data_IF_077364737172
#
_entry.id   IF_077364737172
#
_cell.length_a   1.000
_cell.length_b   1.000
_cell.length_c   1.000
_cell.angle_alpha   90.00
_cell.angle_beta   90.00
_cell.angle_gamma   90.00
#
_symmetry.space_group_name_H-M   'P 1'
#
loop_
_entity.id
_entity.type
_entity.pdbx_description
1 polymer ?
#
# COMPACT_ATOMS: atom_id res chain seq x y z
N UNK A 1 -46.99 0.15 13.98
CA UNK A 1 -46.29 1.15 13.84
C UNK A 1 -45.28 0.31 13.03
N UNK A 2 -44.58 0.77 12.14
CA UNK A 2 -43.61 0.25 11.26
C UNK A 2 -42.75 1.11 11.28
N UNK A 3 -41.92 1.63 11.92
CA UNK A 3 -40.77 3.01 11.67
C UNK A 3 -39.87 2.95 11.03
N UNK A 4 -39.97 3.43 9.73
CA UNK A 4 -39.72 3.54 8.41
C UNK A 4 -38.19 4.28 9.05
N UNK A 5 -37.37 3.53 9.01
CA UNK A 5 -36.10 3.57 9.18
C UNK A 5 -35.65 4.27 8.31
N UNK A 6 -35.82 5.71 7.91
CA UNK A 6 -34.83 6.48 6.87
C UNK A 6 -33.92 6.42 6.54
N UNK A 7 -32.91 5.05 6.71
CA UNK A 7 -31.42 5.19 6.26
C UNK A 7 -30.70 5.49 4.96
N UNK A 8 -31.66 6.86 4.98
CA UNK A 8 -30.75 7.77 3.92
C UNK A 8 -29.57 8.46 4.42
N UNK A 9 -28.39 8.00 4.21
CA UNK A 9 -26.92 8.75 4.56
C UNK A 9 -26.76 10.19 3.78
N UNK A 10 -26.73 10.91 4.19
CA UNK A 10 -26.73 12.05 3.31
C UNK A 10 -25.14 12.01 2.83
N UNK A 11 -25.32 13.17 1.37
CA UNK A 11 -23.97 12.52 0.80
C UNK A 11 -22.61 13.03 1.39
N UNK A 12 -22.85 13.33 2.72
CA UNK A 12 -21.91 14.23 3.34
C UNK A 12 -21.09 12.97 3.84
N UNK A 13 -22.23 12.24 5.08
CA UNK A 13 -22.16 10.61 5.65
C UNK A 13 -21.64 9.61 4.48
N UNK A 14 -22.20 9.49 3.48
CA UNK A 14 -21.61 8.47 2.47
C UNK A 14 -20.38 8.95 2.12
N UNK A 15 -19.66 10.01 1.53
CA UNK A 15 -18.34 10.01 1.27
C UNK A 15 -17.78 9.93 2.69
N UNK A 16 -17.99 10.15 4.03
CA UNK A 16 -17.24 10.03 4.99
C UNK A 16 -17.05 8.35 4.86
N UNK A 17 -18.00 7.71 5.12
CA UNK A 17 -18.08 6.03 4.79
C UNK A 17 -17.27 5.32 3.81
N UNK A 18 -17.12 6.56 2.76
CA UNK A 18 -16.04 6.26 1.50
C UNK A 18 -14.77 6.06 1.79
N UNK A 19 -14.49 7.28 2.05
CA UNK A 19 -13.29 7.86 2.34
C UNK A 19 -13.06 6.67 3.60
N UNK A 20 -13.36 6.38 4.70
CA UNK A 20 -12.56 5.29 5.97
C UNK A 20 -13.12 4.16 5.52
N UNK A 21 -13.49 3.26 4.33
CA UNK A 21 -13.38 1.94 4.00
C UNK A 21 -11.92 2.36 3.30
N UNK A 22 -11.98 3.35 2.08
CA UNK A 22 -10.61 3.50 1.51
C UNK A 22 -8.99 3.30 2.19
N UNK A 23 -9.35 3.92 3.16
CA UNK A 23 -8.17 3.76 4.64
C UNK A 23 -7.86 2.34 4.74
N UNK A 24 -8.41 1.97 5.57
CA UNK A 24 -9.23 0.19 6.41
C UNK A 24 -8.60 -0.38 5.18
N UNK A 25 -8.49 -0.20 4.07
CA UNK A 25 -8.27 -1.13 2.66
C UNK A 25 -6.76 -0.96 2.81
N UNK A 26 -6.16 0.42 2.68
CA UNK A 26 -4.55 0.96 2.54
C UNK A 26 -3.99 0.07 3.24
N UNK A 27 -4.94 0.21 4.74
CA UNK A 27 -4.24 -0.07 6.11
C UNK A 27 -4.19 -1.81 6.21
N UNK A 28 -4.78 -2.55 5.76
CA UNK A 28 -4.60 -3.91 5.52
C UNK A 28 -3.73 -4.33 4.27
N UNK A 29 -3.39 -3.49 3.30
CA UNK A 29 -2.52 -3.77 2.32
C UNK A 29 -1.15 -3.48 2.82
N UNK A 30 -1.30 -2.67 3.73
CA UNK A 30 0.31 -2.46 4.98
C UNK A 30 0.58 -3.09 6.07
N UNK A 31 -0.56 -3.63 6.82
CA UNK A 31 -0.46 -4.92 7.22
C UNK A 31 0.06 -6.43 6.61
N UNK A 32 -0.43 -6.22 5.60
CA UNK A 32 0.18 -7.71 4.78
C UNK A 32 1.37 -7.28 4.54
N UNK A 33 1.62 -6.25 3.72
CA UNK A 33 3.24 -6.07 3.61
C UNK A 33 4.49 -6.48 4.66
N UNK A 34 3.74 -5.78 5.53
CA UNK A 34 4.05 -6.13 7.49
C UNK A 34 4.62 -7.36 7.58
N UNK A 35 3.66 -8.23 7.62
CA UNK A 35 3.24 -9.76 8.19
C UNK A 35 4.43 -10.50 6.99
N UNK A 36 4.68 -9.86 6.23
CA UNK A 36 5.95 -10.64 4.84
C UNK A 36 7.09 -10.52 5.13
N UNK A 37 7.24 -8.93 5.88
CA UNK A 37 8.38 -8.08 5.28
C UNK A 37 9.09 -8.38 6.92
N UNK A 38 8.66 -9.29 8.28
CA UNK A 38 8.59 -9.37 9.32
C UNK A 38 9.07 -10.97 9.15
N UNK A 39 8.15 -11.79 8.67
CA UNK A 39 8.02 -12.83 8.57
C UNK A 39 9.03 -13.85 8.33
N UNK A 40 9.46 -14.83 9.41
CA UNK A 40 11.29 -15.80 9.24
C UNK A 40 10.58 -17.19 9.94
N UNK A 41 11.75 -17.65 8.96
CA UNK A 41 11.54 -19.35 8.33
C UNK A 41 11.34 -20.02 9.82
N UNK A 42 11.98 -19.12 11.06
CA UNK A 42 12.21 -20.04 12.29
C UNK A 42 10.78 -19.66 13.11
N UNK A 43 9.88 -19.32 12.88
CA UNK A 43 8.05 -18.90 12.45
C UNK A 43 7.76 -20.36 12.32
N UNK A 44 7.73 -20.69 11.31
CA UNK A 44 7.40 -22.21 10.97
C UNK A 44 8.57 -23.31 11.02
N UNK A 45 9.12 -23.59 11.00
CA UNK A 45 10.14 -24.53 11.28
C UNK A 45 11.32 -24.06 12.44
N UNK A 46 11.85 -25.10 13.07
CA UNK A 46 12.76 -25.24 14.05
C UNK A 46 14.04 -26.53 13.41
N UNK A 47 15.23 -26.32 13.54
CA UNK A 47 16.18 -27.50 13.49
C UNK A 47 16.76 -27.05 15.01
N UNK A 48 17.56 -28.62 14.97
CA UNK A 48 18.65 -28.84 16.00
C UNK A 48 19.98 -28.63 15.87
N UNK A 49 21.01 -28.84 17.05
CA UNK A 49 22.40 -29.17 16.26
C UNK A 49 22.73 -30.21 15.28
N UNK A 50 21.88 -31.10 15.72
CA UNK A 50 21.96 -32.90 14.69
C UNK A 50 21.54 -32.25 13.49
N UNK A 51 20.98 -31.27 12.74
CA UNK A 51 20.73 -30.77 12.02
C UNK A 51 18.66 -31.92 11.81
N UNK A 52 18.14 -32.26 13.03
CA UNK A 52 16.53 -32.31 12.59
C UNK A 52 15.86 -31.17 12.37
N UNK A 53 14.89 -31.24 11.47
CA UNK A 53 14.14 -30.61 11.38
C UNK A 53 12.98 -30.51 11.94
N UNK A 54 11.71 -29.81 12.26
CA UNK A 54 10.26 -29.98 12.98
C UNK A 54 9.78 -29.06 12.48
N UNK A 55 8.83 -29.08 11.76
CA UNK A 55 7.65 -27.66 11.35
C UNK A 55 6.72 -27.86 12.49
N UNK A 56 6.13 -27.05 12.55
CA UNK A 56 5.29 -26.46 13.44
C UNK A 56 4.18 -27.09 12.75
N UNK A 57 3.18 -27.61 13.16
CA UNK A 57 1.58 -27.52 13.41
C UNK A 57 0.47 -26.19 12.72
N UNK A 58 0.20 -26.25 11.20
CA UNK A 58 -0.65 -25.48 10.91
C UNK A 58 -1.30 -24.31 11.77
N UNK A 59 -1.98 -24.71 12.84
CA UNK A 59 -2.81 -24.53 13.67
C UNK A 59 -1.59 -23.42 15.16
N UNK A 60 -0.54 -23.71 15.32
CA UNK A 60 0.56 -23.11 15.86
C UNK A 60 1.00 -22.01 15.17
N UNK A 61 0.84 -22.01 13.98
CA UNK A 61 1.32 -20.83 13.38
C UNK A 61 0.76 -19.34 13.51
N UNK A 62 1.67 -18.28 13.78
CA UNK A 62 1.13 -16.99 13.83
C UNK A 62 0.58 -16.45 12.64
N UNK A 63 -0.07 -14.87 12.92
CA UNK A 63 -1.07 -15.29 11.76
C UNK A 63 0.11 -14.14 10.87
N UNK A 64 1.28 -14.00 11.58
CA UNK A 64 2.39 -13.44 10.57
C UNK A 64 3.23 -14.54 10.29
N UNK A 65 3.22 -15.99 10.66
CA UNK A 65 3.77 -16.83 9.97
C UNK A 65 3.28 -17.44 8.47
N UNK A 66 1.39 -17.55 8.92
CA UNK A 66 0.53 -17.89 7.79
C UNK A 66 1.01 -16.76 6.42
N UNK A 67 1.01 -15.86 6.46
CA UNK A 67 0.90 -14.54 5.58
C UNK A 67 1.96 -14.46 4.97
N UNK A 68 3.64 -14.97 5.35
CA UNK A 68 4.48 -15.32 5.22
C UNK A 68 4.48 -16.46 4.01
N UNK A 69 3.66 -17.13 3.91
CA UNK A 69 4.07 -18.75 3.49
C UNK A 69 3.26 -18.67 2.30
N UNK A 70 4.03 -18.68 1.03
CA UNK A 70 3.82 -18.70 -0.23
C UNK A 70 3.30 -19.76 -0.59
N UNK A 71 4.20 -21.17 -0.52
CA UNK A 71 3.17 -22.02 -0.96
C UNK A 71 3.98 -23.60 -0.04
N UNK A 72 2.77 -24.79 0.13
CA UNK A 72 3.47 -25.66 0.94
C UNK A 72 3.67 -26.94 0.00
N UNK A 73 4.34 -27.90 0.14
CA UNK A 73 4.37 -29.24 -1.33
C UNK A 73 4.65 -30.34 -0.20
N UNK A 74 4.25 -30.94 -0.58
CA UNK A 74 4.26 -32.28 0.19
C UNK A 74 4.19 -33.43 -0.99
N UNK A 75 5.04 -33.74 -0.50
CA UNK A 75 5.99 -35.39 -1.86
C UNK A 75 5.62 -36.35 -1.07
N UNK A 76 4.98 -37.45 -1.24
CA UNK A 76 5.58 -38.82 -0.60
C UNK A 76 6.71 -39.48 -1.10
N UNK A 77 7.57 -39.92 0.07
CA UNK A 77 8.78 -40.53 -0.20
C UNK A 77 8.56 -41.72 0.40
N UNK A 78 9.88 -42.32 -0.04
CA UNK A 78 9.95 -43.98 0.48
C UNK A 78 10.07 -44.44 2.34
N UNK A 79 10.55 -43.26 2.66
CA UNK A 79 11.23 -43.37 4.18
C UNK A 79 9.94 -41.95 4.80
N UNK A 80 9.31 -41.93 4.34
CA UNK A 80 8.41 -40.45 4.92
C UNK A 80 8.03 -39.06 3.77
N UNK A 81 7.13 -38.62 4.15
CA UNK A 81 6.70 -37.21 3.78
C UNK A 81 8.10 -36.28 3.29
N UNK A 82 8.26 -35.93 2.12
CA UNK A 82 8.87 -35.12 2.26
C UNK A 82 8.37 -33.23 2.63
N UNK A 83 8.47 -32.14 2.68
CA UNK A 83 7.84 -31.17 3.01
C UNK A 83 8.73 -29.72 2.59
N UNK A 84 7.88 -29.12 1.45
CA UNK A 84 8.80 -28.25 1.41
C UNK A 84 7.65 -26.66 1.19
N UNK A 85 8.81 -25.76 1.87
CA UNK A 85 7.71 -24.84 2.62
C UNK A 85 8.42 -23.46 1.68
N UNK A 86 7.98 -23.22 1.16
CA UNK A 86 8.03 -21.58 0.05
C UNK A 86 7.73 -20.64 0.95
N UNK A 87 8.36 -19.45 1.03
CA UNK A 87 8.19 -18.07 1.79
C UNK A 87 7.81 -16.71 0.47
N UNK A 88 7.25 -15.80 0.80
CA UNK A 88 7.24 -15.27 -0.16
C UNK A 88 8.47 -14.21 -0.08
N UNK A 89 8.87 -13.46 -1.11
CA UNK A 89 10.06 -12.68 -1.31
C UNK A 89 9.87 -11.38 -0.31
N UNK A 90 10.67 -11.60 0.86
CA UNK A 90 10.94 -10.45 2.05
C UNK A 90 11.96 -9.28 1.30
N UNK A 91 12.57 -9.50 0.63
CA UNK A 91 13.35 -8.26 0.59
C UNK A 91 11.84 -7.31 -0.87
N UNK A 92 11.40 -8.40 -1.31
CA UNK A 92 10.47 -7.47 -2.51
C UNK A 92 9.40 -7.05 -1.89
N UNK A 93 8.68 -7.08 -0.45
CA UNK A 93 7.88 -6.54 0.35
C UNK A 93 8.59 -5.45 1.39
N UNK A 94 9.88 -5.95 1.92
CA UNK A 94 10.75 -4.41 2.62
C UNK A 94 10.93 -3.38 1.79
N UNK A 95 11.19 -3.63 0.51
CA UNK A 95 11.46 -2.62 -0.34
C UNK A 95 10.12 -1.95 -0.79
N UNK A 96 9.27 -2.53 -0.88
CA UNK A 96 7.84 -2.03 -1.26
C UNK A 96 7.68 -1.23 0.00
N UNK A 97 7.42 -1.51 1.45
CA UNK A 97 7.62 -0.78 2.58
C UNK A 97 8.20 0.32 2.53
N UNK A 98 9.66 -0.09 2.42
CA UNK A 98 10.48 1.34 2.45
C UNK A 98 9.92 2.36 1.78
N UNK A 99 10.00 2.08 0.46
CA UNK A 99 9.01 2.93 -0.74
C UNK A 99 7.94 3.78 -0.09
N UNK A 100 7.23 3.03 0.67
CA UNK A 100 5.67 3.32 1.06
C UNK A 100 5.94 4.01 2.64
N UNK A 101 7.13 4.18 3.42
CA UNK A 101 7.40 4.73 4.04
C UNK A 101 8.55 6.19 3.86
N UNK A 102 8.66 6.47 2.26
CA UNK A 102 9.70 7.65 2.42
C UNK A 102 11.09 6.84 2.40
N UNK A 103 11.60 5.92 2.90
CA UNK A 103 12.58 5.74 3.08
C UNK A 103 14.25 5.28 2.20
N UNK A 104 13.07 4.96 0.92
CA UNK A 104 14.02 5.16 -0.57
C UNK A 104 13.61 6.32 -0.79
N UNK A 105 15.19 6.62 -1.72
CA UNK A 105 14.44 7.67 -3.05
C UNK A 105 13.79 7.21 -3.76
N UNK A 106 13.33 8.23 -4.72
CA UNK A 106 12.13 7.65 -5.57
C UNK A 106 13.85 7.34 -6.44
N UNK A 107 13.60 6.44 -8.19
CA UNK A 107 14.27 5.97 -8.68
C UNK A 107 14.54 7.27 -9.58
N UNK A 108 15.85 7.98 -10.46
CA UNK A 108 16.32 9.17 -10.80
C UNK A 108 15.42 9.30 -11.80
N UNK A 109 14.79 8.71 -12.42
CA UNK A 109 13.37 8.76 -13.27
C UNK A 109 12.12 9.49 -13.05
N UNK A 110 11.76 9.18 -11.58
CA UNK A 110 10.81 9.65 -10.33
C UNK A 110 11.49 11.29 -10.09
N UNK A 111 12.56 11.03 -9.90
CA UNK A 111 13.40 12.44 -10.03
C UNK A 111 12.68 13.76 -10.83
N UNK A 112 12.05 13.39 -12.01
CA UNK A 112 11.69 15.22 -12.26
C UNK A 112 10.85 15.50 -11.56
N UNK A 113 11.27 16.72 -10.90
CA UNK A 113 10.54 17.87 -10.22
C UNK A 113 9.01 17.88 -10.83
N UNK A 114 8.04 17.59 -10.60
CA UNK A 114 6.85 17.69 -10.82
C UNK A 114 6.65 19.18 -10.74
N UNK A 115 7.78 20.32 -11.38
CA UNK A 115 7.55 21.21 -11.88
C UNK A 115 5.62 21.68 -12.74
N UNK A 116 4.39 21.44 -11.83
CA UNK A 116 3.66 21.98 -12.32
C UNK A 116 4.07 23.79 -12.16
N UNK A 117 4.76 23.71 -13.25
CA UNK A 117 4.98 25.85 -13.59
C UNK A 117 3.43 25.62 -14.26
N UNK A 118 2.58 26.33 -13.02
CA UNK A 118 1.42 26.80 -13.39
C UNK A 118 1.86 28.17 -13.87
N UNK A 119 2.02 27.98 -15.24
CA UNK A 119 2.08 29.25 -16.03
C UNK A 119 0.67 30.07 -15.86
N UNK A 120 0.53 30.76 -14.70
CA UNK A 120 -0.42 31.76 -14.45
C UNK A 120 -0.24 32.83 -15.66
N UNK A 121 -0.32 33.01 -16.56
CA UNK A 121 -0.33 33.91 -17.48
C UNK A 121 -2.15 34.56 -16.79
N UNK A 122 -1.77 35.61 -16.07
CA UNK A 122 -2.37 36.43 -15.75
C UNK A 122 -2.91 37.16 -16.45
N UNK A 123 -4.28 37.70 -16.90
CA UNK A 123 -4.95 38.34 -18.05
C UNK A 123 -3.52 39.15 -18.45
N UNK A 124 -3.06 39.27 -19.20
CA UNK A 124 -2.43 40.70 -20.13
C UNK A 124 -3.08 41.87 -19.49
N UNK A 125 -2.54 42.57 -18.27
CA UNK A 125 -3.12 43.40 -18.14
C UNK A 125 -3.29 44.33 -19.74
N UNK A 126 -3.93 44.22 -20.33
CA UNK A 126 -4.29 45.38 -21.59
C UNK A 126 -3.82 46.58 -20.95
N UNK A 127 -3.31 47.50 -20.35
CA UNK A 127 -2.94 48.64 -20.44
C UNK A 127 -3.87 48.92 -21.37
N UNK A 128 -5.03 50.04 -21.22
CA UNK A 128 -5.63 50.56 -22.23
C UNK A 128 -4.72 51.93 -21.84
N UNK A 129 -4.24 52.36 -22.69
CA UNK A 129 -3.54 53.62 -22.84
C UNK A 129 -5.16 54.11 -23.47
N UNK A 130 -5.99 54.30 -22.47
CA UNK A 130 -6.95 55.32 -22.30
C UNK A 130 -6.30 56.67 -23.16
N UNK A 131 -5.95 56.66 -24.06
CA UNK A 131 -5.56 57.83 -24.93
C UNK A 131 -6.71 59.01 -24.91
N UNK A 132 -6.48 59.97 -23.83
CA UNK A 132 -7.66 60.57 -23.36
C UNK A 132 -8.40 60.52 -24.75
N UNK A 133 -9.53 60.68 -24.98
CA UNK A 133 -10.58 61.23 -26.29
C UNK A 133 -10.73 62.46 -25.88
N UNK A 134 -10.13 63.12 -25.34
CA UNK A 134 -9.76 64.78 -25.06
C UNK A 134 -9.21 65.08 -25.99
N UNK A 135 -9.03 64.41 -26.77
CA UNK A 135 -7.94 64.74 -28.02
C UNK A 135 -8.87 65.09 -29.04
N UNK A 136 -9.86 65.16 -28.70
CA UNK A 136 -10.78 65.04 -30.26
C UNK A 136 -11.03 66.97 -29.93
N UNK A 137 -10.82 67.49 -29.01
CA UNK A 137 -10.78 68.75 -29.18
C UNK A 137 -9.98 69.36 -30.09
N UNK A 138 -10.25 70.02 -30.80
CA UNK A 138 -9.65 71.11 -31.65
C UNK A 138 -9.42 72.02 -31.54
#
# INVERSE_FOLDING_TARGET
MTEKINNTLTVRQARAALASQNEDRREAVVQELEAIASGEITDILSWDDLGRVQLRASDQLSDRARRSIKKVKVTPGEYGNNIEVEMHDKLSALRLLAKHRGLLEPNGDERRPSMIGINVTGPKTTTYEVKDIVDGEE
#
